data_IF_204168003181
#
_entry.id   IF_204168003181
#
_cell.length_a   1.000
_cell.length_b   1.000
_cell.length_c   1.000
_cell.angle_alpha   90.00
_cell.angle_beta   90.00
_cell.angle_gamma   90.00
#
_symmetry.space_group_name_H-M   'P 1'
#
loop_
_entity.id
_entity.type
_entity.pdbx_description
1 polymer ?
#
# COMPACT_ATOMS: atom_id res chain seq x y z
N UNK A 1 -33.42 -2.41 -9.35
CA UNK A 1 -33.22 -2.57 -7.76
C UNK A 1 -33.32 -1.32 -7.12
N UNK A 2 -34.34 -1.23 -6.46
CA UNK A 2 -34.45 0.13 -5.13
C UNK A 2 -33.52 -0.48 -4.00
N UNK A 3 -32.00 0.79 -3.98
CA UNK A 3 -30.97 0.50 -2.93
C UNK A 3 -31.32 1.25 -1.77
N UNK A 4 -31.21 0.60 -0.62
CA UNK A 4 -31.85 1.16 0.68
C UNK A 4 -30.14 1.21 1.19
N UNK A 5 -29.85 2.61 1.94
CA UNK A 5 -28.55 2.88 2.34
C UNK A 5 -29.32 2.69 3.85
N UNK A 6 -28.86 1.37 4.14
CA UNK A 6 -29.39 0.35 5.68
C UNK A 6 -28.10 0.55 6.05
N UNK A 7 -27.67 -0.14 7.52
CA UNK A 7 -26.23 -0.49 7.88
C UNK A 7 -25.96 -1.88 7.27
N UNK A 8 -26.10 -2.29 6.59
CA UNK A 8 -26.19 -3.41 5.49
C UNK A 8 -24.93 -3.25 4.45
N UNK A 9 -25.82 -1.55 4.01
CA UNK A 9 -24.94 -1.33 2.88
C UNK A 9 -23.95 -0.17 3.28
N UNK A 10 -23.72 0.27 4.18
CA UNK A 10 -22.55 0.43 4.52
C UNK A 10 -21.67 -0.18 4.97
N UNK A 11 -21.91 -1.65 5.88
CA UNK A 11 -21.14 -2.54 6.22
C UNK A 11 -20.55 -2.80 4.69
N UNK A 12 -21.06 -3.25 3.53
CA UNK A 12 -20.61 -4.05 2.65
C UNK A 12 -19.69 -3.49 1.94
N UNK A 13 -20.10 -1.55 1.84
CA UNK A 13 -19.12 -0.21 1.63
C UNK A 13 -18.25 -0.76 2.65
N UNK A 14 -17.72 -0.66 3.68
CA UNK A 14 -16.71 -0.51 4.29
C UNK A 14 -15.60 -1.89 4.11
N UNK A 15 -16.48 -3.32 4.11
CA UNK A 15 -15.69 -4.69 3.44
C UNK A 15 -15.49 -4.35 2.65
N UNK A 16 -15.79 -3.68 1.39
CA UNK A 16 -15.19 -3.33 -0.03
C UNK A 16 -14.11 -2.60 -0.03
N UNK A 17 -14.17 -1.58 0.64
CA UNK A 17 -12.92 -0.53 0.91
C UNK A 17 -11.82 -1.05 1.79
N UNK A 18 -12.50 -1.93 2.68
CA UNK A 18 -10.93 -2.46 3.41
C UNK A 18 -9.93 -3.57 2.50
N UNK A 19 -11.38 -3.97 1.99
CA UNK A 19 -10.68 -5.14 0.38
C UNK A 19 -9.60 -4.40 -0.52
N UNK A 20 -10.64 -3.45 -1.06
CA UNK A 20 -9.65 -2.70 -1.62
C UNK A 20 -8.42 -2.30 -1.48
N UNK A 21 -8.26 -1.96 -0.28
CA UNK A 21 -7.15 -0.60 0.43
C UNK A 21 -6.43 -2.36 0.41
N UNK A 22 -6.74 -2.91 1.64
CA UNK A 22 -5.84 -4.38 1.44
C UNK A 22 -4.75 -4.60 0.00
N UNK A 23 -5.62 -4.77 -0.70
CA UNK A 23 -5.43 -5.66 -2.09
C UNK A 23 -4.46 -4.48 -2.83
N UNK A 24 -4.82 -3.49 -2.97
CA UNK A 24 -4.28 -2.17 -3.34
C UNK A 24 -2.92 -1.39 -2.42
N UNK A 25 -2.89 -2.25 -1.37
CA UNK A 25 -1.50 -1.78 -0.49
C UNK A 25 -0.31 -1.04 -0.69
N UNK A 26 0.10 -2.24 -1.97
CA UNK A 26 1.87 -2.35 -2.43
C UNK A 26 1.77 -0.61 -3.62
N UNK A 27 0.61 -1.18 -4.34
CA UNK A 27 0.24 0.20 -5.33
C UNK A 27 0.37 1.60 -4.69
N UNK A 28 -0.39 1.85 -3.83
CA UNK A 28 -0.54 3.13 -2.95
C UNK A 28 0.33 3.59 -2.32
N UNK A 29 1.07 2.63 -1.56
CA UNK A 29 2.81 2.75 -0.95
C UNK A 29 3.82 3.53 -2.73
N UNK A 30 3.53 2.42 -3.96
CA UNK A 30 4.31 2.68 -4.65
C UNK A 30 4.18 4.23 -5.09
N UNK A 31 2.77 4.58 -5.44
CA UNK A 31 2.57 6.41 -5.26
C UNK A 31 2.60 7.30 -4.48
N UNK A 32 3.03 7.04 -3.27
CA UNK A 32 3.56 7.44 -1.86
C UNK A 32 5.26 7.31 -2.14
N UNK A 33 5.66 6.47 -2.89
CA UNK A 33 7.10 6.57 -2.51
C UNK A 33 7.44 7.84 -3.35
N UNK A 34 7.17 7.92 -4.64
CA UNK A 34 7.14 8.67 -5.63
C UNK A 34 7.50 10.15 -5.24
N UNK A 35 6.73 10.80 -4.18
CA UNK A 35 5.80 11.79 -3.62
C UNK A 35 6.50 12.20 -1.98
N UNK A 36 6.64 11.51 -1.62
CA UNK A 36 5.95 11.11 0.05
C UNK A 36 7.47 9.91 0.61
N UNK A 37 6.74 9.60 1.78
CA UNK A 37 8.11 8.62 2.75
C UNK A 37 7.22 7.32 2.36
N UNK A 38 6.37 6.26 1.19
CA UNK A 38 6.32 5.21 1.10
C UNK A 38 5.49 4.71 2.35
N UNK A 39 4.70 4.75 2.77
CA UNK A 39 4.01 4.91 4.25
C UNK A 39 2.67 4.67 3.93
N UNK A 40 2.24 5.50 3.07
CA UNK A 40 0.85 5.62 2.72
C UNK A 40 -0.41 4.58 2.78
N UNK A 41 0.00 3.37 1.83
CA UNK A 41 -0.26 2.29 1.62
C UNK A 41 -0.70 1.06 2.93
N UNK A 42 0.35 0.99 3.18
CA UNK A 42 0.60 0.36 4.82
C UNK A 42 -0.04 1.29 5.89
N UNK A 43 -0.03 1.90 5.88
CA UNK A 43 -0.71 2.74 6.95
C UNK A 43 -2.26 2.99 6.66
N UNK A 44 -2.65 3.03 5.63
CA UNK A 44 -4.52 2.59 5.42
C UNK A 44 -4.87 1.10 5.52
N UNK A 45 -4.01 0.02 4.98
CA UNK A 45 -4.00 -1.33 5.06
C UNK A 45 -4.13 -1.22 6.97
N UNK A 46 -3.01 -0.99 7.25
CA UNK A 46 -3.29 -0.93 8.85
C UNK A 46 -4.81 -0.84 9.57
N UNK A 47 -5.03 0.32 8.75
CA UNK A 47 -6.51 1.04 9.77
C UNK A 47 -7.69 0.50 9.65
N UNK A 48 -7.44 0.22 7.91
CA UNK A 48 -8.95 -0.20 7.81
C UNK A 48 -9.27 -1.68 8.26
N UNK A 49 -8.00 -3.15 8.13
CA UNK A 49 -8.07 -4.18 8.66
C UNK A 49 -8.39 -4.10 9.99
N UNK A 50 -7.79 -3.19 10.90
CA UNK A 50 -7.89 -3.17 12.80
C UNK A 50 -9.23 -2.40 12.54
N UNK A 51 -10.03 -1.70 11.60
CA UNK A 51 -11.26 -0.79 11.92
C UNK A 51 -12.18 -2.17 11.62
N UNK A 52 -12.02 -3.11 10.98
CA UNK A 52 -12.96 -4.19 10.63
C UNK A 52 -13.01 -5.32 11.59
N UNK A 53 -12.09 -5.30 12.35
CA UNK A 53 -11.85 -6.22 13.52
C UNK A 53 -12.64 -5.62 14.16
N UNK A 54 -12.37 -4.36 14.51
CA UNK A 54 -13.51 -3.76 16.18
C UNK A 54 -15.03 -3.97 15.75
N UNK A 55 -15.40 -3.52 14.25
CA UNK A 55 -16.56 -3.36 14.34
C UNK A 55 -17.46 -4.70 14.00
N UNK A 56 -16.70 -5.56 13.75
CA UNK A 56 -17.11 -6.73 13.64
C UNK A 56 -17.14 -8.02 15.19
N UNK A 57 -16.38 -7.37 16.12
CA UNK A 57 -16.45 -7.69 17.64
C UNK A 57 -17.48 -6.82 18.19
N UNK A 58 -17.49 -5.56 17.78
CA UNK A 58 -18.71 -4.86 18.67
C UNK A 58 -20.01 -4.55 17.09
N UNK A 59 -20.83 -4.44 16.75
CA UNK A 59 -21.43 -4.41 15.09
C UNK A 59 -22.27 -3.08 15.70
N UNK A 60 -21.92 -1.80 14.94
CA UNK A 60 -23.08 -0.88 15.28
C UNK A 60 -24.20 -0.72 14.74
N UNK A 61 -25.31 -0.17 15.52
CA UNK A 61 -26.62 -0.69 14.79
C UNK A 61 -27.49 -0.04 13.91
N UNK A 62 -26.69 0.94 13.41
CA UNK A 62 -26.94 2.46 12.64
C UNK A 62 -25.44 3.17 11.68
N UNK A 63 -25.98 3.17 10.21
CA UNK A 63 -25.23 3.57 9.70
C UNK A 63 -24.25 5.05 10.42
N UNK A 64 -25.26 5.40 10.89
CA UNK A 64 -24.02 6.59 11.64
C UNK A 64 -23.17 6.60 12.96
N UNK A 65 -23.50 5.44 13.73
CA UNK A 65 -22.88 5.23 14.53
C UNK A 65 -21.66 4.21 13.71
N UNK A 66 -21.58 3.19 12.92
CA UNK A 66 -20.94 2.68 12.14
C UNK A 66 -19.73 3.49 11.65
N UNK A 67 -20.33 4.59 10.88
CA UNK A 67 -19.15 5.39 10.53
C UNK A 67 -18.57 6.21 11.42
N UNK A 68 -19.25 6.61 12.41
CA UNK A 68 -18.45 6.93 13.30
C UNK A 68 -17.89 6.12 14.89
N UNK A 69 -17.82 5.26 14.43
CA UNK A 69 -17.10 3.63 14.90
C UNK A 69 -15.65 4.06 14.51
N UNK A 70 -15.70 3.74 12.77
CA UNK A 70 -14.46 3.47 12.26
C UNK A 70 -14.33 4.84 12.18
N UNK A 71 -14.38 5.72 11.96
CA UNK A 71 -13.80 7.15 12.06
C UNK A 71 -12.40 7.87 13.04
N UNK A 72 -13.63 7.42 14.66
CA UNK A 72 -12.76 7.45 15.83
C UNK A 72 -11.81 6.35 15.91
N UNK A 73 -11.69 5.27 15.11
CA UNK A 73 -11.00 4.22 15.26
C UNK A 73 -9.82 4.41 14.37
N UNK A 74 -9.87 5.00 13.21
CA UNK A 74 -8.93 5.43 12.01
C UNK A 74 -8.21 6.64 12.41
N UNK A 75 -8.19 7.56 12.96
CA UNK A 75 -8.08 8.49 13.83
C UNK A 75 -7.20 8.67 15.02
N UNK A 76 -6.68 7.31 15.55
CA UNK A 76 -6.23 6.39 16.47
C UNK A 76 -5.00 5.49 16.47
N UNK A 77 -5.85 4.65 15.11
CA UNK A 77 -4.75 3.74 15.22
C UNK A 77 -3.65 4.08 13.82
N UNK A 78 -4.00 4.89 12.65
CA UNK A 78 -3.19 5.33 11.41
C UNK A 78 -3.04 6.54 11.94
N UNK A 79 -0.88 6.06 11.51
CA UNK A 79 0.04 6.87 11.39
C UNK A 79 0.07 8.18 10.62
N UNK A 80 1.01 8.77 10.22
CA UNK A 80 0.87 10.16 9.47
C UNK A 80 -0.42 10.81 8.93
N UNK A 81 -0.23 11.54 8.09
CA UNK A 81 -1.81 13.12 7.61
C UNK A 81 -2.74 11.75 7.43
N UNK A 82 -3.09 10.63 6.47
CA UNK A 82 -3.94 10.02 6.46
C UNK A 82 -4.90 9.42 7.27
N UNK A 83 -4.54 8.91 8.40
CA UNK A 83 -5.32 8.59 9.60
C UNK A 83 -6.55 9.68 10.22
N UNK A 84 -5.72 10.92 10.94
CA UNK A 84 -7.02 12.23 11.13
C UNK A 84 -7.57 12.75 9.99
N UNK A 85 -7.25 12.36 8.45
CA UNK A 85 -8.40 13.00 7.37
C UNK A 85 -9.31 11.91 6.98
N UNK A 86 -8.73 10.26 6.50
CA UNK A 86 -10.03 9.43 6.74
C UNK A 86 -10.87 9.29 8.01
N UNK A 87 -9.94 9.74 8.87
CA UNK A 87 -11.03 9.51 10.44
C UNK A 87 -11.75 10.33 10.50
N UNK A 88 -11.62 11.52 10.15
CA UNK A 88 -12.48 13.04 10.23
C UNK A 88 -13.48 12.92 9.12
N UNK A 89 -13.12 12.23 7.84
CA UNK A 89 -14.22 11.86 6.89
C UNK A 89 -15.18 10.92 7.05
N UNK A 90 -14.88 10.28 8.05
CA UNK A 90 -15.78 9.09 8.35
C UNK A 90 -16.64 9.30 9.84
N UNK A 91 -15.63 10.22 10.64
CA UNK A 91 -16.57 10.52 11.72
C UNK A 91 -17.45 11.39 11.43
N UNK A 92 -16.95 12.56 10.47
CA UNK A 92 -18.19 13.66 10.06
C UNK A 92 -19.47 12.92 9.07
N UNK A 93 -19.15 12.68 8.57
CA UNK A 93 -20.81 11.70 7.88
C UNK A 93 -21.04 11.18 9.02
N UNK A 94 -20.94 10.32 9.57
CA UNK A 94 -21.78 9.85 10.40
C UNK A 94 -22.04 10.17 11.20
N UNK A 95 -22.04 11.23 11.99
CA UNK A 95 -22.90 12.27 13.09
C UNK A 95 -23.56 12.68 12.11
N UNK A 96 -23.43 13.11 10.34
CA UNK A 96 -24.35 13.69 9.87
C UNK A 96 -26.10 12.78 9.83
N UNK A 97 -25.30 11.52 9.21
CA UNK A 97 -26.00 10.34 9.13
C UNK A 97 -27.59 10.05 10.44
N UNK A 98 -26.84 10.18 11.14
CA UNK A 98 -27.41 10.34 12.65
C UNK A 98 -27.75 8.67 13.24
N UNK A 99 -28.67 9.02 14.20
CA UNK A 99 -29.33 7.65 14.97
C UNK A 99 -30.41 6.62 14.03
N UNK A 100 -30.76 7.12 12.76
CA UNK A 100 -32.04 6.49 11.79
C UNK A 100 -31.29 4.86 11.49
N UNK A 101 -32.00 4.29 10.77
CA UNK A 101 -31.51 3.17 10.94
C UNK A 101 -31.22 2.97 8.90
N UNK A 102 -31.76 3.86 8.20
CA UNK A 102 -31.90 4.33 7.09
C UNK A 102 -31.84 5.68 6.49
N UNK A 103 -30.73 6.11 5.52
CA UNK A 103 -30.54 6.95 4.89
C UNK A 103 -31.26 7.44 3.71
N UNK A 104 -31.34 9.13 3.77
CA UNK A 104 -31.81 9.63 2.84
C UNK A 104 -30.92 10.17 1.72
N UNK A 105 -30.75 10.19 0.63
CA UNK A 105 -29.84 10.15 -0.42
C UNK A 105 -29.22 11.57 -0.19
N UNK A 106 -30.47 12.69 0.10
CA UNK A 106 -29.99 14.29 0.28
C UNK A 106 -29.39 14.17 1.10
N UNK A 107 -29.40 12.83 2.55
CA UNK A 107 -28.58 13.18 4.10
C UNK A 107 -27.34 12.76 3.37
N UNK A 108 -27.41 11.40 2.53
CA UNK A 108 -25.55 11.34 2.05
C UNK A 108 -25.16 12.38 1.51
N UNK A 109 -25.59 12.80 0.67
CA UNK A 109 -25.03 14.26 -0.36
C UNK A 109 -24.35 15.29 1.37
N UNK A 110 -25.15 15.69 2.01
CA UNK A 110 -24.75 16.56 2.88
C UNK A 110 -23.36 16.20 3.53
N UNK A 111 -23.57 14.63 3.82
CA UNK A 111 -22.60 14.48 4.89
C UNK A 111 -21.30 13.81 3.70
N UNK A 112 -21.32 13.91 2.68
CA UNK A 112 -19.94 14.39 1.29
C UNK A 112 -19.50 15.31 1.58
N UNK A 113 -20.51 16.35 1.32
CA UNK A 113 -20.34 17.62 1.21
C UNK A 113 -19.50 18.60 2.79
N UNK A 114 -20.35 17.70 3.98
CA UNK A 114 -19.39 18.63 4.78
C UNK A 114 -18.09 17.62 5.17
N UNK A 115 -18.25 16.51 5.14
CA UNK A 115 -16.74 15.72 5.16
C UNK A 115 -15.41 16.28 4.17
N UNK A 116 -15.91 16.75 3.11
CA UNK A 116 -14.83 17.66 2.23
C UNK A 116 -14.64 19.01 2.35
N UNK A 117 -16.03 19.24 3.31
CA UNK A 117 -15.32 20.79 4.11
C UNK A 117 -14.43 20.67 4.77
N UNK A 118 -14.60 19.35 5.53
CA UNK A 118 -13.80 19.17 7.11
C UNK A 118 -12.31 18.46 6.78
N UNK A 119 -12.20 18.08 5.66
CA UNK A 119 -10.60 17.81 5.26
C UNK A 119 -10.10 19.13 4.90
N UNK A 120 -10.76 19.84 3.79
CA UNK A 120 -10.18 20.94 3.69
C UNK A 120 -9.84 22.31 4.74
N UNK A 121 -10.86 21.82 5.53
CA UNK A 121 -10.08 22.56 7.09
C UNK A 121 -9.20 21.98 7.87
N UNK A 122 -9.12 21.13 7.59
CA UNK A 122 -7.82 20.19 9.05
C UNK A 122 -6.69 20.11 8.35
N UNK A 123 -6.94 20.06 6.81
CA UNK A 123 -5.29 19.90 5.76
C UNK A 123 -4.72 21.10 5.07
N UNK A 124 -5.20 22.23 5.40
CA UNK A 124 -6.10 23.22 4.90
C UNK A 124 -5.47 23.67 3.41
N UNK A 125 -6.54 22.25 2.76
CA UNK A 125 -6.34 22.04 1.23
C UNK A 125 -7.38 22.55 0.45
N UNK A 126 -6.88 22.71 -0.91
CA UNK A 126 -8.14 23.68 -1.61
C UNK A 126 -7.85 22.87 -2.99
N UNK A 127 -8.71 22.59 -4.05
CA UNK A 127 -8.85 21.80 -5.27
C UNK A 127 -7.32 22.86 -6.11
N UNK A 128 -7.12 21.84 -6.60
CA UNK A 128 -5.63 22.23 -7.19
C UNK A 128 -4.05 21.91 -6.72
N UNK A 129 -4.24 21.86 -4.96
CA UNK A 129 -3.29 21.33 -4.39
C UNK A 129 -2.46 20.12 -4.08
N UNK A 130 -3.43 19.05 -4.94
CA UNK A 130 -2.54 17.66 -5.30
C UNK A 130 -2.48 16.92 -3.92
N UNK A 131 -3.94 16.98 -3.59
CA UNK A 131 -4.15 16.38 -2.42
C UNK A 131 -5.48 15.23 -2.62
N UNK A 132 -5.91 14.55 -1.30
CA UNK A 132 -7.08 14.04 -1.28
C UNK A 132 -8.74 14.83 -1.74
N UNK A 133 -8.31 16.26 -1.63
CA UNK A 133 -9.41 17.32 -1.99
C UNK A 133 -9.56 16.97 -3.29
N UNK A 134 -8.78 16.82 -4.25
CA UNK A 134 -9.13 16.76 -5.72
C UNK A 134 -9.77 15.15 -6.08
N UNK A 135 -10.37 14.09 -5.58
CA UNK A 135 -10.94 13.72 -5.77
C UNK A 135 -12.74 13.72 -4.92
N UNK A 136 -12.26 13.85 -3.66
CA UNK A 136 -13.48 13.66 -2.64
C UNK A 136 -14.31 15.32 -3.10
N UNK A 137 -13.81 16.43 -3.66
CA UNK A 137 -14.75 17.70 -3.63
C UNK A 137 -15.14 17.33 -5.19
N UNK A 138 -14.82 17.00 -6.08
CA UNK A 138 -15.80 16.66 -7.56
C UNK A 138 -16.60 15.48 -7.31
N UNK A 139 -15.88 14.19 -6.19
CA UNK A 139 -17.41 13.64 -6.41
C UNK A 139 -18.58 13.82 -5.47
N UNK A 140 -18.19 14.82 -4.18
CA UNK A 140 -19.32 15.24 -4.15
C UNK A 140 -20.44 16.22 -4.54
N UNK A 141 -19.74 17.25 -5.99
CA UNK A 141 -20.53 18.11 -6.44
C UNK A 141 -21.03 17.08 -7.36
N UNK A 142 -20.38 15.86 -8.35
CA UNK A 142 -21.22 15.07 -9.01
C UNK A 142 -22.22 14.69 -8.49
N UNK A 143 -22.35 13.77 -7.02
CA UNK A 143 -23.05 13.75 -6.86
C UNK A 143 -24.52 14.46 -6.23
N UNK A 144 -24.02 15.19 -5.79
CA UNK A 144 -25.05 16.14 -5.29
C UNK A 144 -26.08 17.03 -6.74
N UNK A 145 -25.32 17.37 -8.01
CA UNK A 145 -25.88 17.11 -9.33
C UNK A 145 -26.49 16.46 -10.15
N UNK A 146 -26.05 14.85 -9.76
CA UNK A 146 -26.91 14.11 -10.13
C UNK A 146 -28.12 13.84 -9.58
N UNK A 147 -28.41 14.16 -8.31
CA UNK A 147 -29.35 13.95 -7.28
C UNK A 147 -30.45 15.23 -8.21
N UNK A 148 -29.72 16.19 -7.88
CA UNK A 148 -30.58 17.91 -8.68
C UNK A 148 -31.40 17.65 -9.60
N UNK A 149 -30.69 16.86 -10.82
CA UNK A 149 -31.11 16.56 -11.94
C UNK A 149 -32.34 15.15 -11.93
N UNK A 150 -32.67 14.61 -10.89
CA UNK A 150 -33.89 14.14 -10.87
C UNK A 150 -33.26 12.73 -10.74
N UNK A 151 -31.88 11.94 -10.66
CA UNK A 151 -31.19 10.65 -10.92
C UNK A 151 -31.47 10.21 -9.71
N UNK A 152 -31.40 9.12 -9.51
CA UNK A 152 -31.63 8.12 -8.15
C UNK A 152 -30.25 8.11 -7.73
N UNK A 153 -30.11 7.70 -6.72
CA UNK A 153 -28.98 7.75 -5.65
C UNK A 153 -28.33 6.28 -5.74
N UNK A 154 -27.98 5.49 -7.19
CA UNK A 154 -27.22 4.65 -8.03
C UNK A 154 -26.45 5.55 -9.05
N UNK A 155 -27.09 6.28 -9.64
CA UNK A 155 -26.81 7.27 -10.31
C UNK A 155 -25.64 8.25 -9.91
N UNK A 156 -26.45 8.89 -8.94
CA UNK A 156 -25.72 9.97 -8.52
C UNK A 156 -24.18 9.34 -7.48
N UNK A 157 -24.12 8.35 -6.96
CA UNK A 157 -22.82 7.53 -6.40
C UNK A 157 -21.72 7.06 -7.42
N UNK A 158 -22.60 6.61 -8.94
CA UNK A 158 -22.39 6.20 -10.30
C UNK A 158 -21.27 7.64 -10.47
N UNK A 159 -21.90 8.25 -10.36
CA UNK A 159 -21.38 10.04 -11.10
C UNK A 159 -19.90 10.60 -10.05
N UNK A 160 -20.02 10.08 -8.69
CA UNK A 160 -19.35 10.59 -7.85
C UNK A 160 -18.35 9.72 -7.87
N UNK A 161 -17.89 8.41 -8.20
CA UNK A 161 -16.85 7.36 -8.09
C UNK A 161 -16.36 7.86 -9.67
N UNK A 162 -16.82 8.29 -10.84
CA UNK A 162 -16.18 8.68 -12.17
C UNK A 162 -15.37 10.01 -11.78
N UNK A 163 -16.25 10.75 -10.96
CA UNK A 163 -15.54 11.93 -10.85
C UNK A 163 -14.59 11.84 -9.67
N UNK A 164 -14.61 10.63 -8.76
CA UNK A 164 -13.23 10.61 -7.68
C UNK A 164 -12.52 9.90 -8.53
N UNK A 165 -12.68 9.28 -9.69
CA UNK A 165 -11.37 8.70 -10.21
C UNK A 165 -10.52 9.67 -11.12
N UNK A 166 -11.60 10.30 -12.09
CA UNK A 166 -11.14 11.60 -12.97
C UNK A 166 -10.30 12.37 -12.08
N UNK A 167 -10.52 12.83 -10.88
CA UNK A 167 -9.64 13.76 -9.73
C UNK A 167 -8.65 13.26 -9.55
N UNK A 168 -9.07 12.07 -9.11
CA UNK A 168 -7.10 11.62 -8.70
C UNK A 168 -6.22 11.45 -9.90
N UNK A 169 -6.83 11.18 -11.44
CA UNK A 169 -5.99 11.07 -12.33
C UNK A 169 -5.68 12.41 -12.84
N UNK A 170 -6.05 13.71 -12.62
CA UNK A 170 -6.24 15.05 -12.70
C UNK A 170 -4.76 15.48 -11.96
N UNK A 171 -4.57 14.69 -10.77
CA UNK A 171 -3.34 15.17 -9.55
C UNK A 171 -2.01 14.79 -10.76
N UNK A 172 -1.88 14.29 -11.57
CA UNK A 172 -0.55 13.88 -12.25
C UNK A 172 0.17 15.02 -12.73
N UNK A 173 -0.59 15.81 -13.67
CA UNK A 173 0.43 17.49 -13.89
C UNK A 173 0.30 18.26 -12.26
N UNK A 174 -0.54 18.07 -11.23
CA UNK A 174 -0.48 19.16 -10.60
C UNK A 174 0.86 19.20 -10.02
N UNK A 175 1.46 20.35 -9.33
CA UNK A 175 2.82 20.43 -8.35
C UNK A 175 1.94 20.66 -6.98
N UNK A 176 2.56 19.68 -5.88
CA UNK A 176 2.20 19.94 -4.96
C UNK A 176 2.43 20.89 -3.92
N UNK A 177 1.30 21.31 -3.61
CA UNK A 177 1.37 22.50 -2.58
C UNK A 177 1.26 22.03 -1.03
N UNK A 178 0.49 20.88 -0.52
CA UNK A 178 0.35 20.48 0.76
C UNK A 178 0.72 18.94 0.90
N UNK A 179 0.81 18.36 2.29
CA UNK A 179 1.57 17.35 2.42
C UNK A 179 3.13 17.49 2.34
N UNK A 180 3.64 16.14 2.52
CA UNK A 180 5.40 16.10 2.28
C UNK A 180 5.36 15.75 0.52
N UNK A 181 4.78 15.79 -0.26
CA UNK A 181 4.43 15.71 -1.54
C UNK A 181 5.13 17.53 -1.57
N UNK A 182 4.76 18.47 -1.09
CA UNK A 182 5.29 19.76 -1.36
C UNK A 182 6.69 20.19 -1.19
N UNK A 183 7.26 19.69 -0.29
CA UNK A 183 8.42 19.66 0.04
C UNK A 183 9.63 18.96 -1.40
N UNK A 184 8.80 18.94 -2.57
CA UNK A 184 9.65 18.29 -3.58
C UNK A 184 9.30 19.33 -4.91
N UNK A 185 8.51 20.13 -4.43
CA UNK A 185 8.68 21.28 -5.46
C UNK A 185 7.84 20.52 -6.79
N UNK A 186 8.43 20.85 -8.29
CA UNK A 186 8.43 20.51 -9.24
C UNK A 186 8.53 19.52 -9.68
N UNK A 187 9.32 18.54 -9.12
CA UNK A 187 9.23 17.07 -9.01
C UNK A 187 8.44 16.38 -8.05
N UNK A 188 7.21 16.90 -7.78
CA UNK A 188 5.66 16.57 -7.63
C UNK A 188 4.99 15.89 -8.70
N UNK A 189 5.51 16.89 -10.06
CA UNK A 189 4.47 16.93 -11.08
C UNK A 189 5.23 15.87 -11.96
N UNK A 190 4.05 14.94 -12.40
CA UNK A 190 4.27 13.57 -13.16
C UNK A 190 3.94 12.13 -12.68
N UNK A 191 3.66 12.66 -11.55
CA UNK A 191 3.04 11.73 -10.20
C UNK A 191 1.69 11.90 -9.68
N UNK A 192 1.11 10.77 -9.37
CA UNK A 192 -0.23 10.76 -9.18
C UNK A 192 -0.23 10.80 -7.07
N UNK A 193 -1.31 11.44 -6.92
CA UNK A 193 -1.04 12.24 -5.41
C UNK A 193 -2.36 10.48 -4.70
N UNK A 194 -1.16 9.74 -4.11
CA UNK A 194 -2.26 8.65 -3.51
C UNK A 194 -3.45 8.83 -2.54
N UNK A 195 -3.15 10.07 -1.94
CA UNK A 195 -4.66 10.22 -1.07
C UNK A 195 -5.48 10.49 -1.46
N UNK A 196 -5.54 11.46 -3.39
CA UNK A 196 -6.72 11.49 -4.13
C UNK A 196 -6.80 10.13 -4.38
N UNK A 197 -5.84 9.54 -5.00
CA UNK A 197 -5.57 7.54 -5.55
C UNK A 197 -7.01 7.10 -4.31
N UNK A 198 -6.37 7.00 -2.84
CA UNK A 198 -7.31 6.26 -2.17
C UNK A 198 -8.47 6.62 -1.65
N UNK A 199 -8.80 8.04 -1.93
CA UNK A 199 -10.19 9.03 -1.80
C UNK A 199 -11.11 8.36 -3.19
N UNK A 200 -10.37 7.99 -4.11
CA UNK A 200 -11.56 7.36 -5.23
C UNK A 200 -12.14 6.20 -4.70
N UNK A 201 -10.60 5.16 -4.88
CA UNK A 201 -11.28 3.52 -4.40
C UNK A 201 -12.71 4.07 -3.13
N UNK A 202 -12.22 4.56 -2.03
CA UNK A 202 -13.48 4.51 -1.35
C UNK A 202 -14.65 4.88 -1.83
N UNK A 203 -14.54 5.96 -2.63
CA UNK A 203 -15.86 6.23 -3.35
C UNK A 203 -16.44 5.45 -4.12
N UNK A 204 -15.54 4.71 -4.95
CA UNK A 204 -15.43 3.59 -5.77
C UNK A 204 -15.87 2.27 -4.85
N UNK A 205 -16.02 2.14 -4.03
CA UNK A 205 -16.17 1.19 -3.10
C UNK A 205 -17.95 1.55 -2.71
N UNK A 206 -18.13 3.10 -2.38
CA UNK A 206 -19.00 2.78 -1.81
C UNK A 206 -20.78 3.32 -3.11
N UNK A 207 -20.11 3.49 -4.31
CA UNK A 207 -20.93 2.60 -5.22
C UNK A 207 -20.81 1.15 -5.44
N UNK A 208 -20.01 0.71 -5.75
CA UNK A 208 -20.08 -0.74 -5.81
C UNK A 208 -20.76 -1.30 -4.71
N UNK A 209 -20.82 -0.95 -3.42
CA UNK A 209 -21.87 -1.32 -2.34
C UNK A 209 -23.36 -1.05 -2.67
N UNK A 210 -23.79 -0.48 -4.12
CA UNK A 210 -25.11 -0.81 -4.62
C UNK A 210 -25.20 -1.98 -4.73
N UNK A 211 -24.27 -2.46 -5.11
CA UNK A 211 -24.77 -4.36 -5.45
C UNK A 211 -24.00 -5.03 -5.20
N UNK A 212 -23.92 -5.91 -4.37
CA UNK A 212 -23.64 -6.82 -3.80
C UNK A 212 -22.20 -7.95 -4.98
N UNK A 213 -23.12 -8.08 -5.88
CA UNK A 213 -22.08 -8.30 -7.47
C UNK A 213 -20.79 -7.55 -7.43
N UNK A 214 -20.86 -6.09 -7.66
CA UNK A 214 -19.81 -5.40 -7.71
C UNK A 214 -18.96 -5.80 -6.73
N UNK A 215 -19.15 -5.97 -5.20
CA UNK A 215 -18.21 -6.06 -4.13
C UNK A 215 -17.47 -7.89 -4.23
N UNK A 216 -18.20 -8.15 -5.20
CA UNK A 216 -17.41 -9.38 -5.48
C UNK A 216 -15.75 -9.72 -6.09
N UNK A 217 -14.80 -9.83 -5.71
CA UNK A 217 -13.83 -10.10 -6.35
C UNK A 217 -13.59 -10.81 -7.24
N UNK A 218 -13.85 -10.47 -8.42
CA UNK A 218 -12.89 -11.18 -9.13
C UNK A 218 -11.93 -11.81 -9.26
N UNK A 219 -11.94 -13.04 -9.84
CA UNK A 219 -10.79 -14.24 -9.33
C UNK A 219 -9.62 -13.19 -10.35
N UNK A 220 -8.84 -12.89 -9.55
CA UNK A 220 -7.36 -12.21 -10.86
C UNK A 220 -7.95 -12.47 -12.11
N UNK A 221 -7.43 -11.61 -12.93
CA UNK A 221 -7.59 -12.00 -14.01
C UNK A 221 -6.41 -11.91 -14.62
N UNK A 222 -5.98 -12.78 -15.19
CA UNK A 222 -4.60 -12.69 -16.13
C UNK A 222 -4.40 -12.09 -17.13
N UNK A 223 -3.26 -10.71 -16.95
CA UNK A 223 -3.77 -9.75 -18.09
C UNK A 223 -2.24 -10.39 -18.20
N UNK A 224 -1.98 -10.96 -19.47
CA UNK A 224 -1.19 -11.90 -19.55
C UNK A 224 0.28 -11.54 -19.81
N UNK A 225 1.26 -12.10 -19.65
CA UNK A 225 2.61 -12.31 -19.44
C UNK A 225 2.93 -13.28 -20.10
N UNK A 226 3.43 -12.99 -21.75
CA UNK A 226 4.04 -14.36 -22.61
C UNK A 226 4.70 -15.25 -22.17
N UNK A 227 3.92 -16.40 -22.68
CA UNK A 227 4.44 -17.88 -21.77
C UNK A 227 5.66 -18.04 -22.27
N UNK A 228 6.62 -17.94 -21.65
CA UNK A 228 8.14 -18.92 -22.31
C UNK A 228 8.07 -20.46 -21.79
N UNK A 229 8.62 -21.12 -22.16
CA UNK A 229 8.09 -22.88 -22.16
C UNK A 229 8.54 -23.16 -20.22
N UNK A 230 8.17 -23.58 -20.01
CA UNK A 230 7.75 -24.30 -18.52
C UNK A 230 9.23 -25.42 -18.93
N UNK A 231 10.57 -24.77 -17.97
CA UNK A 231 11.14 -26.10 -17.40
C UNK A 231 11.23 -27.10 -16.58
N UNK A 232 10.97 -28.32 -16.71
CA UNK A 232 10.10 -29.24 -15.46
C UNK A 232 11.12 -29.23 -14.05
N UNK A 233 10.28 -29.64 -12.81
CA UNK A 233 10.51 -29.26 -11.52
C UNK A 233 11.73 -29.64 -11.11
N UNK A 234 12.55 -28.98 -10.63
CA UNK A 234 13.85 -29.79 -9.69
C UNK A 234 13.11 -29.44 -8.16
N UNK A 235 13.76 -30.20 -7.47
CA UNK A 235 13.92 -30.25 -6.07
C UNK A 235 13.71 -29.66 -5.13
N UNK A 236 12.28 -28.56 -4.70
CA UNK A 236 12.10 -27.67 -3.89
C UNK A 236 13.75 -26.63 -3.35
N UNK A 237 13.92 -25.75 -3.84
CA UNK A 237 15.44 -24.88 -3.50
C UNK A 237 14.60 -24.42 -1.78
N UNK A 238 15.52 -23.61 -1.42
CA UNK A 238 15.32 -22.98 0.05
C UNK A 238 15.60 -21.11 -0.79
N UNK A 239 14.36 -19.97 -0.04
CA UNK A 239 14.58 -18.89 -0.73
C UNK A 239 16.01 -18.22 -0.55
N UNK A 240 17.19 -17.90 -1.27
CA UNK A 240 18.28 -17.37 -1.24
C UNK A 240 17.98 -16.07 -0.37
N UNK A 241 19.53 -15.77 0.15
CA UNK A 241 19.65 -14.01 0.66
C UNK A 241 20.76 -13.60 0.42
N UNK A 242 21.12 -11.83 -0.03
CA UNK A 242 21.66 -11.77 -0.25
C UNK A 242 21.83 -10.27 0.39
N UNK A 243 22.91 -10.03 1.17
CA UNK A 243 23.21 -8.72 1.32
C UNK A 243 24.63 -7.39 1.28
N UNK A 244 23.90 -6.33 0.57
CA UNK A 244 24.10 -5.57 0.28
C UNK A 244 24.54 -4.47 0.81
N UNK A 245 25.94 -4.44 1.04
CA UNK A 245 26.76 -3.32 1.41
C UNK A 245 27.54 -2.25 0.47
N UNK A 246 27.61 -0.75 1.32
CA UNK A 246 29.07 -0.34 0.56
C UNK A 246 30.23 -1.00 0.98
N UNK A 247 30.03 -1.37 2.08
CA UNK A 247 31.41 -2.17 2.76
C UNK A 247 31.61 -3.59 2.54
N UNK A 248 32.50 -4.38 2.26
CA UNK A 248 32.74 -5.76 1.86
C UNK A 248 32.62 -6.56 3.22
N UNK A 249 33.37 -5.68 4.35
CA UNK A 249 33.07 -6.06 5.92
C UNK A 249 32.10 -5.98 6.59
N UNK A 250 30.90 -4.91 6.36
CA UNK A 250 30.06 -5.34 6.89
C UNK A 250 28.70 -5.79 6.40
N UNK A 251 28.76 -6.58 5.21
CA UNK A 251 28.06 -6.94 4.24
C UNK A 251 28.44 -8.57 4.86
N UNK A 252 30.26 -8.65 5.12
CA UNK A 252 30.41 -9.87 5.50
C UNK A 252 30.40 -10.16 7.16
N UNK A 253 30.30 -9.43 7.66
CA UNK A 253 30.39 -9.82 9.28
C UNK A 253 28.58 -10.06 9.52
N UNK A 254 28.12 -9.19 8.50
CA UNK A 254 25.82 -9.31 8.72
C UNK A 254 25.63 -10.69 8.46
N UNK A 255 26.45 -11.25 7.16
CA UNK A 255 26.09 -12.67 7.16
C UNK A 255 26.79 -13.50 7.79
N UNK A 256 27.97 -13.20 8.49
CA UNK A 256 28.02 -14.46 9.51
C UNK A 256 27.82 -14.33 10.73
N UNK A 257 27.01 -13.36 10.94
CA UNK A 257 26.08 -13.15 12.15
C UNK A 257 24.85 -13.75 11.85
N UNK A 258 23.98 -13.36 11.00
CA UNK A 258 23.28 -14.46 10.55
C UNK A 258 22.88 -15.74 10.29
N UNK A 259 24.27 -16.29 9.52
CA UNK A 259 24.34 -17.61 9.93
C UNK A 259 24.70 -18.09 11.40
N UNK A 260 24.92 -17.80 12.20
CA UNK A 260 25.97 -18.13 13.57
C UNK A 260 24.49 -18.24 13.82
N UNK A 261 23.40 -17.47 13.79
CA UNK A 261 22.16 -17.25 14.61
C UNK A 261 21.38 -18.32 14.03
N UNK A 262 21.16 -19.36 12.92
CA UNK A 262 20.42 -19.95 12.31
C UNK A 262 20.23 -21.04 13.30
N UNK A 263 21.30 -21.31 13.90
CA UNK A 263 21.27 -22.19 15.01
C UNK A 263 20.90 -24.21 14.67
N UNK A 264 20.91 -23.99 13.15
CA UNK A 264 21.25 -25.77 12.21
C UNK A 264 22.05 -25.48 11.77
N UNK A 265 22.71 -26.67 11.94
CA UNK A 265 23.83 -26.56 10.94
C UNK A 265 24.12 -26.52 9.56
N UNK A 266 22.90 -26.44 8.84
CA UNK A 266 22.21 -26.42 7.67
C UNK A 266 21.74 -24.80 7.05
N UNK A 267 22.11 -23.47 7.08
CA UNK A 267 21.62 -22.74 7.11
C UNK A 267 20.93 -22.23 5.26
N UNK A 268 20.23 -21.82 4.85
CA UNK A 268 19.46 -21.28 3.61
C UNK A 268 21.10 -20.95 2.93
N UNK A 269 20.83 -20.42 1.74
CA UNK A 269 21.86 -20.21 0.67
C UNK A 269 22.62 -18.51 1.10
N UNK A 270 22.88 -17.69 1.72
CA UNK A 270 23.66 -16.68 1.63
C UNK A 270 24.77 -16.26 1.19
N UNK A 271 24.81 -14.88 0.61
CA UNK A 271 26.08 -14.12 0.24
C UNK A 271 25.82 -12.80 0.48
N UNK A 272 27.01 -12.05 0.39
CA UNK A 272 27.39 -10.98 0.35
C UNK A 272 28.20 -9.92 -0.78
N UNK A 273 27.56 -8.82 -1.10
CA UNK A 273 28.15 -8.05 -2.05
C UNK A 273 28.47 -6.63 -1.51
N UNK A 274 29.24 -6.51 -1.03
CA UNK A 274 30.09 -5.61 -0.41
C UNK A 274 31.34 -4.85 -1.08
N UNK A 275 30.91 -3.45 -1.35
CA UNK A 275 31.94 -2.56 -2.26
C UNK A 275 31.99 -2.76 -3.16
N UNK A 276 33.13 -2.06 -3.73
CA UNK A 276 33.50 -2.37 -5.19
C UNK A 276 34.80 -3.31 -5.44
N UNK A 277 35.04 -3.37 -6.38
CA UNK A 277 35.97 -4.63 -6.68
C UNK A 277 37.24 -4.68 -6.07
N UNK A 278 37.45 -3.16 -6.50
CA UNK A 278 39.01 -2.53 -5.97
C UNK A 278 39.20 -2.73 -4.08
N UNK A 279 38.26 -2.92 -3.68
CA UNK A 279 38.03 -2.86 -2.15
C UNK A 279 37.66 -1.67 -1.65
N UNK A 280 37.54 -0.35 -2.87
CA UNK A 280 36.40 0.47 -1.90
C UNK A 280 35.62 0.69 -1.89
N UNK A 281 34.72 1.68 -0.98
CA UNK A 281 33.45 1.70 -0.52
C UNK A 281 32.55 2.25 -1.75
N UNK A 282 31.15 1.33 -1.51
CA UNK A 282 30.45 1.33 -2.84
C UNK A 282 29.77 0.72 -3.06
N UNK A 283 28.47 0.39 -4.23
CA UNK A 283 27.71 -0.68 -4.86
C UNK A 283 28.08 -1.14 -5.99
N UNK A 284 28.33 -2.73 -6.10
CA UNK A 284 28.86 -3.24 -7.58
C UNK A 284 28.22 -3.87 -8.04
N UNK A 285 26.95 -3.37 -8.54
CA UNK A 285 25.97 -4.06 -9.81
C UNK A 285 26.16 -5.34 -9.93
N UNK A 286 27.75 -5.57 -10.21
CA UNK A 286 28.50 -6.89 -11.36
C UNK A 286 28.49 -7.77 -9.32
N UNK A 287 29.12 -7.60 -8.23
CA UNK A 287 29.07 -8.54 -7.12
C UNK A 287 27.57 -9.12 -7.22
N UNK A 288 26.46 -7.97 -6.77
CA UNK A 288 25.57 -8.26 -7.03
C UNK A 288 24.53 -9.00 -7.92
N UNK A 289 25.02 -9.32 -8.78
CA UNK A 289 24.31 -10.10 -9.79
C UNK A 289 25.17 -11.81 -9.92
N UNK A 290 26.38 -11.37 -9.25
CA UNK A 290 26.77 -12.71 -9.13
C UNK A 290 26.45 -13.56 -7.79
N UNK A 291 26.42 -12.32 -6.62
CA UNK A 291 26.03 -13.11 -5.19
C UNK A 291 24.21 -13.68 -5.44
N UNK A 292 23.28 -12.76 -6.19
CA UNK A 292 21.98 -13.33 -6.58
C UNK A 292 22.44 -14.64 -7.19
N UNK A 293 22.88 -14.92 -8.60
CA UNK A 293 23.08 -16.14 -8.87
C UNK A 293 23.44 -17.17 -8.20
N UNK A 294 24.64 -16.82 -6.94
CA UNK A 294 25.27 -17.89 -5.91
C UNK A 294 24.25 -18.38 -5.12
N UNK A 295 23.37 -18.00 -4.61
CA UNK A 295 22.22 -18.17 -3.74
C UNK A 295 21.07 -18.40 -4.26
N UNK A 296 20.74 -18.17 -5.51
CA UNK A 296 19.30 -18.67 -6.47
C UNK A 296 19.52 -20.19 -6.35
N UNK A 297 18.59 -20.49 -5.75
CA UNK A 297 18.27 -22.32 -6.05
C UNK A 297 17.03 -22.84 -6.45
N UNK A 298 16.09 -21.21 -6.95
CA UNK A 298 14.80 -22.03 -8.20
C UNK A 298 13.41 -21.56 -7.05
N UNK A 299 14.17 -21.08 -5.98
CA UNK A 299 13.02 -20.49 -4.84
C UNK A 299 12.80 -19.47 -4.31
N UNK A 300 13.80 -18.58 -5.20
CA UNK A 300 13.49 -16.83 -5.11
C UNK A 300 14.83 -16.12 -3.98
N UNK A 301 14.94 -15.09 -4.46
CA UNK A 301 15.89 -14.51 -3.85
C UNK A 301 15.54 -13.12 -3.10
N UNK A 302 15.66 -12.94 -1.80
CA UNK A 302 15.67 -11.80 -0.87
C UNK A 302 16.69 -10.86 -0.64
N UNK A 303 16.86 -9.81 -1.26
CA UNK A 303 18.34 -9.23 -1.27
C UNK A 303 17.68 -7.64 0.28
N UNK A 304 19.06 -7.55 0.96
CA UNK A 304 19.20 -6.44 2.05
C UNK A 304 19.79 -5.67 1.61
N UNK A 305 19.56 -3.95 1.95
CA UNK A 305 20.45 -3.17 1.65
C UNK A 305 20.78 -1.97 2.79
N UNK A 306 21.82 -2.18 2.82
CA UNK A 306 22.18 -0.87 4.15
C UNK A 306 21.77 0.70 3.99
N UNK A 307 21.81 0.81 2.38
CA UNK A 307 21.91 2.44 2.55
C UNK A 307 21.32 2.66 1.21
N UNK A 308 20.52 3.96 0.67
CA UNK A 308 19.69 4.10 0.05
C UNK A 308 20.08 4.14 -1.67
N UNK A 309 21.73 4.15 -1.90
CA UNK A 309 22.34 3.96 -3.32
C UNK A 309 22.63 2.98 -3.04
N UNK A 310 22.55 1.90 -2.02
CA UNK A 310 22.44 0.06 -2.54
C UNK A 310 21.50 -0.12 -3.14
N UNK A 311 20.43 0.30 -2.83
CA UNK A 311 18.52 0.49 -3.43
C UNK A 311 18.62 0.40 -4.82
N UNK A 312 19.29 1.44 -5.20
CA UNK A 312 19.16 1.95 -5.81
C UNK A 312 19.76 1.26 -7.35
N UNK A 313 20.95 0.64 -7.06
CA UNK A 313 21.59 -0.03 -7.60
C UNK A 313 21.16 -1.45 -8.02
N UNK A 314 20.37 -1.92 -6.83
CA UNK A 314 19.38 -3.28 -6.95
C UNK A 314 18.51 -3.41 -7.90
N UNK A 315 17.60 -1.81 -7.55
CA UNK A 315 16.64 -1.40 -8.48
C UNK A 315 17.06 -1.47 -9.66
N UNK A 316 17.74 -0.74 -10.10
CA UNK A 316 18.30 -0.50 -11.61
C UNK A 316 18.50 -2.42 -12.18
N UNK A 317 18.93 -2.78 -11.52
CA UNK A 317 19.47 -4.03 -11.84
C UNK A 317 17.73 -4.81 -11.97
N UNK A 318 16.64 -4.81 -11.44
CA UNK A 318 15.54 -5.12 -11.90
C UNK A 318 14.94 -4.54 -12.62
N UNK A 319 15.05 -3.63 -13.21
CA UNK A 319 14.60 -2.39 -14.18
C UNK A 319 15.44 -3.19 -16.00
N UNK A 320 16.35 -3.68 -15.55
CA UNK A 320 17.67 -4.19 -16.71
C UNK A 320 17.45 -5.37 -17.51
N UNK A 321 17.16 -5.71 -18.80
CA UNK A 321 16.43 -6.74 -19.48
C UNK A 321 17.36 -7.76 -20.15
N UNK A 322 18.61 -6.55 -19.97
CA UNK A 322 19.82 -7.38 -20.71
C UNK A 322 20.80 -7.55 -19.93
N UNK A 323 21.23 -6.59 -18.87
CA UNK A 323 22.10 -6.54 -17.85
C UNK A 323 22.14 -6.81 -16.82
N UNK A 324 20.56 -6.99 -16.24
CA UNK A 324 19.90 -7.76 -15.04
C UNK A 324 20.40 -8.54 -14.43
N UNK A 325 19.45 -9.39 -13.65
CA UNK A 325 19.71 -10.91 -13.01
C UNK A 325 19.46 -11.61 -14.16
N UNK A 326 19.75 -13.07 -13.56
CA UNK A 326 19.51 -13.84 -14.55
C UNK A 326 18.09 -14.28 -14.81
N UNK A 327 17.41 -14.07 -16.14
CA UNK A 327 16.09 -14.16 -16.42
C UNK A 327 15.44 -15.90 -16.02
N UNK A 328 14.99 -15.19 -15.12
CA UNK A 328 13.54 -16.44 -14.35
C UNK A 328 14.07 -16.22 -13.01
N UNK A 329 15.11 -15.32 -12.45
CA UNK A 329 15.12 -15.19 -11.29
C UNK A 329 14.36 -14.15 -10.66
N UNK A 330 13.36 -15.07 -9.62
CA UNK A 330 12.74 -14.19 -8.53
C UNK A 330 13.50 -13.48 -7.65
N UNK A 331 13.38 -12.24 -7.59
CA UNK A 331 14.62 -11.19 -7.09
C UNK A 331 13.90 -10.34 -6.09
N UNK A 332 13.93 -10.21 -4.88
CA UNK A 332 13.03 -9.00 -4.20
C UNK A 332 13.66 -8.52 -3.10
N UNK A 333 13.72 -7.12 -2.93
CA UNK A 333 14.37 -6.62 -1.93
C UNK A 333 13.50 -6.27 -0.73
N UNK A 334 14.40 -6.45 0.58
CA UNK A 334 13.43 -6.22 1.87
C UNK A 334 13.55 -5.02 2.38
N UNK A 335 12.26 -4.24 2.72
CA UNK A 335 12.66 -3.29 3.86
C UNK A 335 12.79 -3.21 5.06
N UNK A 336 14.26 -3.52 5.34
CA UNK A 336 14.54 -4.13 6.79
C UNK A 336 15.92 -3.18 7.10
N UNK A 337 15.48 -3.21 8.40
CA UNK A 337 17.15 -2.69 9.13
C UNK A 337 17.97 -3.46 8.95
N UNK A 338 19.50 -3.41 8.49
CA UNK A 338 20.39 -4.14 7.78
C UNK A 338 20.86 -5.81 8.46
N UNK A 339 20.89 -5.53 9.75
CA UNK A 339 21.61 -6.58 10.46
C UNK A 339 20.38 -7.74 10.63
N UNK A 340 19.16 -6.85 11.51
CA UNK A 340 18.14 -7.58 11.90
C UNK A 340 16.99 -8.54 11.25
N UNK A 341 17.10 -7.52 9.80
CA UNK A 341 16.64 -8.04 8.67
C UNK A 341 17.43 -9.85 8.07
N UNK A 342 18.31 -9.21 7.97
CA UNK A 342 19.30 -10.05 7.77
C UNK A 342 19.27 -11.17 8.41
N UNK A 343 18.97 -11.09 9.61
CA UNK A 343 19.31 -12.25 11.12
C UNK A 343 17.65 -13.08 10.55
N UNK A 344 16.81 -12.08 10.32
CA UNK A 344 14.86 -12.80 10.44
C UNK A 344 15.12 -12.91 9.29
N UNK A 345 15.48 -12.77 7.85
CA UNK A 345 15.39 -13.66 6.75
C UNK A 345 15.85 -14.98 6.47
N UNK A 346 17.44 -15.05 7.16
CA UNK A 346 18.34 -16.07 7.16
C UNK A 346 17.51 -17.32 7.67
N UNK A 347 16.95 -17.19 8.98
CA UNK A 347 16.71 -17.59 9.98
C UNK A 347 15.26 -18.59 9.37
N UNK A 348 14.12 -17.38 8.93
CA UNK A 348 13.09 -17.84 8.19
C UNK A 348 12.97 -18.64 6.67
N UNK A 349 14.44 -18.62 5.98
CA UNK A 349 14.50 -19.00 4.92
C UNK A 349 15.20 -20.55 5.54
N UNK A 350 15.66 -20.28 6.12
CA UNK A 350 16.80 -21.47 6.88
C UNK A 350 15.33 -22.91 6.77
N UNK A 351 14.41 -22.64 7.85
CA UNK A 351 13.26 -23.02 8.39
C UNK A 351 12.44 -23.07 6.90
N UNK A 352 12.39 -23.24 5.59
CA UNK A 352 11.82 -23.49 4.54
C UNK A 352 10.71 -22.49 4.24
N UNK A 353 10.89 -21.32 4.83
CA UNK A 353 9.68 -20.38 4.28
C UNK A 353 10.22 -19.97 2.86
N UNK A 354 8.99 -19.71 2.33
CA UNK A 354 8.53 -19.19 1.63
C UNK A 354 9.14 -17.71 1.18
N UNK A 355 9.33 -17.65 -0.13
CA UNK A 355 9.66 -15.89 -0.29
C UNK A 355 8.10 -15.02 0.33
N UNK A 356 7.14 -15.20 0.70
CA UNK A 356 6.28 -13.95 1.43
C UNK A 356 6.10 -14.30 2.61
N UNK A 357 6.69 -15.57 3.35
CA UNK A 357 7.24 -15.47 4.84
C UNK A 357 8.47 -14.58 5.02
N UNK A 358 9.39 -15.03 4.40
CA UNK A 358 10.77 -14.39 4.14
C UNK A 358 10.97 -13.23 4.63
N UNK A 359 9.91 -12.20 3.19
CA UNK A 359 9.80 -10.94 3.34
C UNK A 359 8.78 -9.98 4.33
N UNK A 360 7.51 -10.99 4.90
CA UNK A 360 6.89 -10.49 6.17
C UNK A 360 7.84 -10.37 7.25
N UNK A 361 8.45 -11.68 7.37
CA UNK A 361 9.64 -11.66 8.39
C UNK A 361 10.76 -10.61 8.90
N UNK A 362 10.85 -10.21 7.64
CA UNK A 362 12.08 -9.32 7.05
C UNK A 362 11.53 -7.93 8.06
N UNK A 363 10.07 -7.53 7.10
CA UNK A 363 9.60 -6.19 7.79
C UNK A 363 9.03 -5.81 8.93
N UNK A 364 9.04 -7.04 9.19
CA UNK A 364 8.68 -7.46 11.36
C UNK A 364 9.68 -6.67 11.74
N UNK A 365 11.00 -6.88 11.48
CA UNK A 365 12.47 -6.88 12.11
C UNK A 365 12.45 -5.26 12.34
N UNK A 366 11.20 -4.21 11.38
CA UNK A 366 11.85 -2.49 11.41
C UNK A 366 11.22 -2.15 12.93
N UNK A 367 10.05 -2.96 13.50
CA UNK A 367 9.89 -2.97 14.76
C UNK A 367 10.15 -3.59 15.45
N UNK A 368 11.23 -4.03 16.00
CA UNK A 368 11.90 -4.80 16.82
C UNK A 368 12.83 -3.48 18.02
N UNK A 369 11.98 -3.43 19.14
CA UNK A 369 12.30 -2.84 20.33
C UNK A 369 13.66 -3.41 20.95
N UNK A 370 14.86 -3.02 21.28
CA UNK A 370 15.71 -3.60 21.85
C UNK A 370 15.87 -2.86 23.56
N UNK A 371 15.28 -1.86 23.73
CA UNK A 371 14.49 -1.31 25.22
C UNK A 371 12.96 -0.98 25.42
#
# INVERSE_FOLDING_TARGET
MTVTLDTDFFRRFLDRTTRVVVARAAYLTDLDAAIGDADHGANLKRGFTSAAEVTAAEAPATPGALLTAVGVHLTNTVGGASGPLFGTVLRRMGKLLGDGPVVEPETLGRALAAAVASVRRLGDSAPGDKTMVDALQPAADAYAEALAGGGDVVAALDAAARAAREGAAATVPMRARRGRASYLGERSVGHQDPGATSSAMLITALYEATDPALCEVAPEGETGEDTAPEAEPQPAGRVGVVLVSHSREVAAATAALAEALVGTGDPAPVAAAGGLPDGGVGTSAELVRRAVKDVDRGSGVVVLCDMGSAVLTVKALLGDREGGFPAGADVRIADAPFVEGAVTALVTASAGGDMAAVLAATDDARTYRKL
#
